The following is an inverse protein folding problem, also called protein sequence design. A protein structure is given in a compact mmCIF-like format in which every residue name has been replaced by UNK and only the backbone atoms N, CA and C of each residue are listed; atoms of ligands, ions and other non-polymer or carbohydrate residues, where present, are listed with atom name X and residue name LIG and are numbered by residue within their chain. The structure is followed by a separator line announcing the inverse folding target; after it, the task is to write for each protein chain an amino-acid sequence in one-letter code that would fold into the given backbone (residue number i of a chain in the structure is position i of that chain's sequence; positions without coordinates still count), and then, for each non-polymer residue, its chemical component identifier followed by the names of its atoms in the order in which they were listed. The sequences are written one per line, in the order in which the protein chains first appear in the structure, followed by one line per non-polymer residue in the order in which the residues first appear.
data_IF_259827835998
#
_entry.id   IF_259827835998
#
_cell.length_a   1.000
_cell.length_b   1.000
_cell.length_c   1.000
_cell.angle_alpha   90.00
_cell.angle_beta   90.00
_cell.angle_gamma   90.00
#
_symmetry.space_group_name_H-M   'P 1'
#
loop_
_entity.id
_entity.type
_entity.pdbx_description
1 polymer ?
#
# COMPACT_ATOMS: atom_id res chain seq x y z
N UNK A 1 -5.53 -18.47 3.90
CA UNK A 1 -6.54 -17.82 3.29
C UNK A 1 -7.13 -16.50 4.25
N UNK A 2 -6.69 -15.27 3.61
CA UNK A 2 -7.43 -14.12 4.36
C UNK A 2 -8.66 -14.46 4.47
N UNK A 3 -9.27 -14.13 5.71
CA UNK A 3 -11.14 -14.86 6.24
C UNK A 3 -11.70 -13.26 5.83
N UNK A 4 -11.14 -12.28 6.12
CA UNK A 4 -11.87 -10.63 6.21
C UNK A 4 -11.09 -9.70 5.10
N UNK A 5 -12.00 -9.73 4.28
CA UNK A 5 -11.47 -9.15 2.45
C UNK A 5 -11.10 -7.60 3.38
N UNK A 6 -10.01 -6.84 2.86
CA UNK A 6 -9.65 -5.64 3.52
C UNK A 6 -11.06 -4.42 2.42
N UNK A 7 -12.11 -4.71 1.63
CA UNK A 7 -12.74 -4.35 0.77
C UNK A 7 -13.48 -3.02 1.43
N UNK A 8 -13.53 -3.07 2.80
CA UNK A 8 -14.60 -2.15 3.29
C UNK A 8 -13.16 -1.05 4.20
N UNK A 9 -12.05 -1.02 4.07
CA UNK A 9 -11.24 0.05 4.52
C UNK A 9 -11.38 0.89 3.27
N UNK A 10 -11.99 0.49 1.91
CA UNK A 10 -11.45 2.07 1.13
C UNK A 10 -12.29 3.28 1.65
N UNK A 11 -11.62 4.49 1.34
CA UNK A 11 -12.03 5.71 1.52
C UNK A 11 -12.07 6.70 0.57
N UNK A 12 -12.74 7.62 0.58
CA UNK A 12 -12.93 8.29 -0.75
C UNK A 12 -12.52 9.81 -0.24
N UNK A 13 -10.70 9.85 -0.08
CA UNK A 13 -9.93 10.83 0.22
C UNK A 13 -8.77 10.43 -0.11
N UNK A 14 -7.90 11.79 -0.60
CA UNK A 14 -6.29 11.34 -0.44
C UNK A 14 -5.64 11.06 0.91
N UNK A 15 -5.04 9.80 0.85
CA UNK A 15 -4.79 9.12 1.35
C UNK A 15 -3.03 10.10 1.91
N UNK A 16 -2.92 9.90 3.60
CA UNK A 16 -2.18 11.08 3.56
C UNK A 16 -0.52 10.85 2.79
N UNK A 17 -0.49 9.22 3.27
CA UNK A 17 0.99 8.59 2.40
C UNK A 17 1.11 9.22 1.46
N UNK A 18 -0.28 9.18 0.49
CA UNK A 18 -0.34 9.64 -1.14
C UNK A 18 0.57 11.36 -1.26
N UNK A 19 -0.14 11.82 0.06
CA UNK A 19 -0.09 13.44 -0.05
C UNK A 19 1.53 14.12 0.33
N UNK A 20 1.98 13.17 0.95
CA UNK A 20 3.26 12.97 1.57
C UNK A 20 4.39 12.44 0.50
N UNK A 21 4.10 11.62 -0.35
CA UNK A 21 4.64 10.66 -0.88
C UNK A 21 5.12 11.39 -3.02
N UNK A 22 3.43 11.16 -3.31
CA UNK A 22 3.43 12.07 -4.76
C UNK A 22 4.08 12.99 -5.31
N UNK A 23 4.13 14.41 -4.39
CA UNK A 23 4.63 15.45 -4.71
C UNK A 23 6.43 15.73 -5.24
N UNK A 24 6.98 14.12 -4.54
CA UNK A 24 8.52 14.29 -4.70
C UNK A 24 8.97 12.93 -6.21
N UNK A 25 7.20 12.71 -6.76
CA UNK A 25 7.51 11.46 -7.81
C UNK A 25 6.67 12.64 -9.21
N UNK A 26 6.60 13.75 -9.18
CA UNK A 26 6.48 14.47 -10.21
C UNK A 26 7.53 13.63 -11.62
N UNK A 27 5.73 13.65 -12.57
CA UNK A 27 6.23 13.12 -13.90
C UNK A 27 6.82 11.64 -13.97
N UNK A 28 6.46 10.61 -12.57
CA UNK A 28 6.65 9.30 -12.62
C UNK A 28 5.71 8.51 -12.72
N UNK A 29 6.02 7.34 -13.65
CA UNK A 29 4.51 6.62 -13.44
C UNK A 29 4.61 5.51 -12.21
N UNK A 30 3.65 5.76 -11.27
CA UNK A 30 3.50 5.10 -9.69
C UNK A 30 2.77 3.88 -9.82
N UNK A 31 2.64 2.83 -9.68
CA UNK A 31 1.77 1.70 -9.31
C UNK A 31 1.41 1.90 -7.41
N UNK A 32 0.47 2.23 -7.39
CA UNK A 32 -0.58 2.23 -5.79
C UNK A 32 -1.52 1.20 -5.64
N UNK A 33 -0.60 -0.08 -4.73
CA UNK A 33 -0.61 -1.27 -4.58
C UNK A 33 -1.78 -1.78 -3.11
N UNK A 34 -3.32 -1.54 -3.69
CA UNK A 34 -4.10 -1.30 -2.19
C UNK A 34 -4.67 -0.42 -2.28
N UNK A 35 -4.80 0.60 -3.66
CA UNK A 35 -5.47 1.80 -3.73
C UNK A 35 -7.08 2.07 -3.32
N UNK A 36 -7.52 1.04 -3.29
CA UNK A 36 -8.55 0.92 -3.33
C UNK A 36 -9.71 1.13 -3.95
N UNK A 37 -10.91 1.45 -3.61
CA UNK A 37 -12.10 1.87 -5.34
C UNK A 37 -12.22 2.92 -5.68
N UNK A 38 -11.49 3.83 -4.66
CA UNK A 38 -12.05 5.70 -5.41
C UNK A 38 -10.86 5.77 -6.56
N UNK A 39 -10.91 6.80 -7.17
CA UNK A 39 -9.91 7.56 -8.20
C UNK A 39 -9.71 8.86 -7.31
N UNK A 40 -9.77 9.00 -6.00
CA UNK A 40 -9.44 10.52 -5.03
C UNK A 40 -7.83 10.57 -5.49
N UNK A 41 -7.12 9.41 -5.19
CA UNK A 41 -5.45 9.44 -5.10
C UNK A 41 -5.38 9.73 -6.70
N UNK A 42 -5.71 8.60 -7.76
CA UNK A 42 -5.39 9.24 -9.11
C UNK A 42 -5.62 10.79 -9.76
N UNK A 43 -7.10 10.89 -9.26
CA UNK A 43 -7.10 12.17 -9.47
C UNK A 43 -6.51 13.46 -8.89
N UNK A 44 -5.35 13.51 -7.64
CA UNK A 44 -4.79 14.02 -6.91
C UNK A 44 -3.17 13.85 -7.95
N UNK A 45 -2.98 12.49 -7.75
CA UNK A 45 -1.68 12.31 -8.89
C UNK A 45 -1.57 13.24 -10.13
N UNK A 46 -2.81 13.06 -11.20
CA UNK A 46 -2.81 13.54 -12.16
C UNK A 46 -2.64 15.07 -12.13
N UNK A 47 -3.28 15.44 -11.24
CA UNK A 47 -2.99 17.26 -10.90
C UNK A 47 -1.85 17.80 -10.42
N UNK A 48 -0.87 16.99 -10.26
CA UNK A 48 0.59 17.06 -9.73
C UNK A 48 1.52 16.38 -10.85
N UNK A 49 0.72 16.03 -11.75
CA UNK A 49 1.35 15.28 -13.05
C UNK A 49 2.07 13.70 -13.02
N UNK A 50 1.67 13.21 -12.09
CA UNK A 50 2.34 11.79 -12.09
C UNK A 50 1.25 11.04 -12.54
N UNK A 51 1.23 9.84 -13.37
CA UNK A 51 0.70 8.95 -13.85
C UNK A 51 0.74 7.41 -12.73
N UNK A 52 -0.45 7.76 -12.12
CA UNK A 52 -1.14 6.63 -10.75
C UNK A 52 -2.07 5.95 -11.73
N UNK A 53 -1.27 4.39 -11.63
CA UNK A 53 -2.33 3.02 -11.70
C UNK A 53 -2.68 2.25 -10.52
N UNK A 54 -3.79 2.10 -10.60
CA UNK A 54 -4.47 1.55 -8.92
C UNK A 54 -4.32 0.14 -9.20
N UNK A 55 -3.75 -0.32 -8.49
CA UNK A 55 -4.77 -2.43 -8.09
C UNK A 55 -5.21 -2.36 -7.10
N UNK A 56 -5.93 -2.87 -6.87
CA UNK A 56 -6.85 -3.49 -5.82
C UNK A 56 -7.33 -5.13 -5.89
N UNK A 57 -7.19 -5.81 -5.28
CA UNK A 57 -7.71 -7.34 -5.49
C UNK A 57 -9.16 -6.96 -5.69
N UNK A 58 -9.80 -6.81 -4.88
CA UNK A 58 -10.83 -6.84 -4.02
C UNK A 58 -12.30 -5.11 -4.56
N UNK A 59 -11.31 -4.16 -4.58
CA UNK A 59 -12.22 -2.89 -4.85
C UNK A 59 -12.13 -2.65 -6.62
N UNK A 60 -11.14 -3.38 -7.23
CA UNK A 60 -10.98 -2.84 -8.83
C UNK A 60 -11.64 -4.10 -9.79
N UNK A 61 -11.90 -4.08 -10.76
CA UNK A 61 -12.07 -4.87 -11.98
C UNK A 61 -10.97 -5.86 -12.06
N UNK A 62 -11.49 -7.04 -13.09
CA UNK A 62 -9.96 -7.32 -13.67
C UNK A 62 -8.95 -6.83 -14.93
N UNK A 63 -10.48 -6.02 -15.27
CA UNK A 63 -9.25 -5.28 -16.36
C UNK A 63 -8.54 -4.13 -15.98
N UNK A 64 -8.91 -3.70 -15.17
CA UNK A 64 -7.98 -2.21 -14.27
C UNK A 64 -6.83 -2.95 -13.71
N UNK A 65 -7.24 -4.46 -12.84
CA UNK A 65 -5.97 -4.59 -12.10
C UNK A 65 -5.33 -5.15 -12.66
N UNK A 66 -5.58 -5.96 -13.92
CA UNK A 66 -4.71 -6.42 -15.28
C UNK A 66 -3.19 -5.10 -15.59
N UNK A 67 -4.28 -3.97 -16.38
CA UNK A 67 -3.69 -2.59 -16.56
C UNK A 67 -2.46 -2.61 -15.64
N UNK A 68 -3.03 -2.28 -14.54
CA UNK A 68 -2.51 -1.85 -13.31
C UNK A 68 -0.58 -2.83 -12.98
N UNK A 69 -1.25 -4.11 -13.20
CA UNK A 69 -0.18 -4.99 -12.86
C UNK A 69 0.85 -4.97 -14.36
N UNK A 70 0.32 -4.57 -15.57
CA UNK A 70 1.16 -4.55 -16.96
C UNK A 70 1.83 -3.18 -17.19
N UNK A 71 1.57 -2.54 -15.95
CA UNK A 71 2.33 -0.65 -16.11
C UNK A 71 3.85 -1.25 -15.84
N UNK A 72 4.76 -0.03 -16.04
CA UNK A 72 6.14 -0.16 -15.73
C UNK A 72 5.98 0.90 -15.26
N UNK A 73 6.12 0.65 -13.59
CA UNK A 73 6.36 1.57 -12.60
C UNK A 73 7.99 2.18 -12.26
N UNK A 74 7.87 3.23 -11.98
CA UNK A 74 9.40 4.17 -11.57
C UNK A 74 9.38 3.85 -10.00
N UNK A 75 8.28 3.76 -9.22
CA UNK A 75 8.11 3.49 -8.09
C UNK A 75 7.09 2.78 -7.49
N UNK A 76 6.27 2.24 -6.30
CA UNK A 76 5.51 1.97 -6.25
C UNK A 76 5.24 2.32 -4.67
N UNK A 77 3.79 2.87 -4.37
CA UNK A 77 3.35 3.38 -3.07
C UNK A 77 2.30 2.22 -2.61
N UNK A 78 2.46 1.85 -1.44
CA UNK A 78 1.24 0.87 -0.88
C UNK A 78 1.11 1.45 0.37
N UNK A 79 -0.14 1.88 0.86
CA UNK A 79 -0.81 2.78 1.60
C UNK A 79 -1.76 1.88 3.00
N UNK A 80 -1.50 1.84 3.85
CA UNK A 80 -1.82 1.36 5.28
C UNK A 80 -2.22 -0.42 5.13
N UNK A 81 -1.74 -1.16 3.42
CA UNK A 81 -2.57 -1.80 3.14
C UNK A 81 -1.97 -3.44 3.90
N UNK A 82 -0.69 -3.08 4.40
CA UNK A 82 0.22 -4.27 5.30
C UNK A 82 -0.66 -4.49 6.53
N UNK A 83 -1.39 -3.45 7.06
CA UNK A 83 -2.03 -3.47 8.21
C UNK A 83 -3.64 -3.76 8.62
N UNK A 84 -3.89 -4.01 7.02
CA UNK A 84 -5.59 -4.49 6.75
C UNK A 84 -5.30 -5.40 6.57
N UNK A 85 -4.37 -6.52 6.56
CA UNK A 85 -4.49 -8.06 5.88
C UNK A 85 -4.58 -8.74 7.46
N UNK A 86 -5.25 -9.45 7.43
CA UNK A 86 -5.47 -10.56 8.88
C UNK A 86 -3.97 -11.65 8.19
N UNK A 87 -4.47 -12.54 7.10
CA UNK A 87 -2.96 -13.46 6.48
C UNK A 87 -1.78 -13.19 6.86
N UNK A 88 -0.82 -13.52 7.43
CA UNK A 88 0.38 -13.30 7.29
C UNK A 88 1.20 -14.02 5.84
N UNK A 89 0.71 -14.79 5.11
CA UNK A 89 0.90 -15.44 4.11
C UNK A 89 0.11 -13.83 2.91
N UNK A 90 -0.81 -13.87 2.79
CA UNK A 90 -1.43 -12.83 2.03
C UNK A 90 -0.57 -11.29 2.37
N UNK A 91 -0.04 -10.98 3.44
CA UNK A 91 0.86 -10.14 3.50
C UNK A 91 2.55 -10.43 2.87
N UNK A 92 2.86 -11.49 3.12
CA UNK A 92 4.06 -11.79 2.18
C UNK A 92 3.75 -11.88 1.00
N UNK A 93 2.69 -12.70 0.25
CA UNK A 93 2.72 -12.48 -1.13
C UNK A 93 2.86 -10.83 -2.00
N UNK A 94 2.18 -10.16 -0.96
CA UNK A 94 1.92 -8.61 -1.71
C UNK A 94 3.43 -7.97 -1.26
N UNK A 95 4.23 -7.89 -0.38
CA UNK A 95 5.68 -7.75 0.05
C UNK A 95 6.45 -8.33 -1.12
N UNK A 96 6.16 -9.62 -1.53
CA UNK A 96 6.64 -10.20 -2.88
C UNK A 96 6.09 -9.68 -4.03
N UNK A 97 5.43 -9.16 -4.32
CA UNK A 97 4.97 -8.97 -5.61
C UNK A 97 5.62 -7.21 -5.45
N UNK A 98 5.93 -6.45 -4.10
CA UNK A 98 5.99 -5.43 -4.48
C UNK A 98 7.39 -5.32 -4.65
N UNK A 99 8.44 -5.98 -4.60
CA UNK A 99 9.63 -6.84 -4.45
C UNK A 99 10.22 -7.31 -6.06
N UNK A 100 9.37 -7.74 -6.42
CA UNK A 100 9.37 -8.49 -7.79
C UNK A 100 9.61 -7.06 -8.97
N UNK A 101 9.34 -6.33 -9.01
CA UNK A 101 9.12 -5.15 -9.47
C UNK A 101 10.85 -4.21 -9.74
N UNK A 102 11.63 -4.61 -8.54
CA UNK A 102 12.58 -4.01 -8.59
C UNK A 102 13.08 -2.58 -8.89
N UNK A 103 11.81 -1.87 -8.24
CA UNK A 103 11.84 -0.87 -8.03
C UNK A 103 11.77 -0.09 -6.91
N UNK A 104 12.10 0.71 -6.30
CA UNK A 104 11.57 2.03 -4.92
C UNK A 104 9.85 1.18 -4.74
N UNK A 105 9.93 1.36 -3.25
CA UNK A 105 8.74 1.29 -2.54
C UNK A 105 8.58 1.90 -1.23
N UNK A 106 7.06 2.66 -1.59
CA UNK A 106 6.96 3.33 0.20
C UNK A 106 5.76 2.62 0.44
N UNK A 107 6.08 2.36 2.14
CA UNK A 107 5.30 2.17 2.34
C UNK A 107 4.58 2.74 3.51
N UNK A 108 3.11 2.68 3.89
CA UNK A 108 2.73 3.54 4.84
C UNK A 108 1.98 3.04 5.67
N UNK A 109 2.05 2.73 7.09
CA UNK A 109 1.62 2.65 8.24
C UNK A 109 0.30 2.64 9.21
N UNK A 110 -0.92 2.91 9.52
CA UNK A 110 -1.92 3.56 9.93
C UNK A 110 -1.84 2.29 11.67
N UNK A 111 -1.32 2.89 12.53
CA UNK A 111 -0.86 2.39 13.75
C UNK A 111 -2.29 1.96 14.76
N UNK A 112 -3.34 2.16 13.89
CA UNK A 112 -4.69 1.93 14.47
C UNK A 112 -4.63 2.85 16.05
N UNK A 113 -5.02 1.81 16.93
CA UNK A 113 -5.37 1.62 18.53
C UNK A 113 -3.94 1.85 19.13
N UNK A 114 -2.61 1.30 18.06
CA UNK A 114 -1.42 1.78 19.09
C UNK A 114 -1.01 0.92 19.82
N UNK A 115 -2.13 -0.51 20.11
CA UNK A 115 -2.27 -1.31 21.52
C UNK A 115 -1.35 -2.51 20.65
N UNK A 116 -0.69 -2.54 19.40
CA UNK A 116 0.11 -3.81 18.85
C UNK A 116 -0.58 -5.24 18.83
N UNK A 117 -1.54 -5.31 19.29
CA UNK A 117 -2.62 -6.48 18.91
C UNK A 117 -3.45 -6.47 17.99
N UNK A 118 -3.33 -7.37 16.75
CA UNK A 118 -3.89 -7.48 15.81
C UNK A 118 -5.44 -7.83 16.18
N UNK A 119 -6.75 -7.31 15.32
CA UNK A 119 -7.63 -7.97 15.63
C UNK A 119 -8.56 -6.87 14.39
N UNK A 120 -9.87 -7.56 14.51
CA UNK A 120 -10.89 -6.48 13.86
C UNK A 120 -11.28 -5.21 14.77
N UNK A 121 -11.22 -4.44 13.73
CA UNK A 121 -11.21 -2.84 13.82
C UNK A 121 -12.77 -2.39 13.47
N UNK A 122 -13.32 -2.89 12.57
CA UNK A 122 -15.13 -2.61 12.13
C UNK A 122 -15.49 -3.20 12.21
N UNK A 123 -16.76 -4.06 11.76
CA UNK A 123 -17.49 -5.01 11.41
C UNK A 123 -16.80 -5.05 9.57
N UNK A 124 -16.42 -6.19 9.45
CA UNK A 124 -15.73 -7.33 8.70
C UNK A 124 -14.53 -6.54 8.27
N UNK A 125 -13.91 -5.71 8.69
CA UNK A 125 -12.06 -5.25 8.79
C UNK A 125 -11.36 -5.79 10.11
N UNK A 126 -10.31 -5.54 8.87
CA UNK A 126 -8.62 -6.39 10.42
C UNK A 126 -7.80 -4.70 10.53
N UNK A 127 -7.56 -4.80 11.40
CA UNK A 127 -6.42 -4.37 11.45
C UNK A 127 -5.07 -4.79 12.81
N UNK A 128 -3.76 -5.14 11.95
CA UNK A 128 -2.95 -5.38 12.91
C UNK A 128 -2.69 -4.42 14.39
N UNK A 129 -2.72 -3.42 14.12
CA UNK A 129 -2.23 -2.20 15.55
C UNK A 129 -1.05 -2.37 15.13
N UNK A 130 0.02 -2.99 14.61
CA UNK A 130 1.57 -3.02 14.66
C UNK A 130 2.46 -1.83 14.88
N UNK A 131 3.28 -1.55 15.45
CA UNK A 131 4.22 -0.52 15.21
C UNK A 131 4.43 -0.47 13.98
N UNK A 132 5.06 0.67 13.09
CA UNK A 132 6.07 0.61 12.04
C UNK A 132 6.97 0.44 11.68
N UNK A 133 7.53 -0.11 13.20
CA UNK A 133 8.97 -0.26 13.50
C UNK A 133 8.33 -2.42 13.16
N UNK A 134 7.89 -2.36 13.52
CA UNK A 134 7.77 -4.13 13.31
C UNK A 134 7.90 -4.77 12.50
N UNK A 135 6.84 -3.75 11.00
CA UNK A 135 7.27 -3.88 9.65
C UNK A 135 9.04 -3.95 9.14
N UNK A 136 9.56 -3.33 9.67
CA UNK A 136 11.25 -3.19 9.40
C UNK A 136 12.07 -4.63 8.99
N UNK A 137 12.23 -5.29 9.89
CA UNK A 137 12.36 -6.69 9.77
C UNK A 137 11.77 -7.57 8.94
N UNK A 138 10.76 -7.82 9.07
CA UNK A 138 9.78 -8.13 7.98
C UNK A 138 10.25 -7.68 6.35
N UNK A 139 10.23 -6.17 5.89
CA UNK A 139 10.62 -5.65 5.05
C UNK A 139 12.01 -6.27 4.82
N UNK A 140 12.89 -6.20 5.24
CA UNK A 140 14.07 -6.75 5.10
C UNK A 140 14.72 -8.11 4.72
N UNK A 141 13.53 -9.18 4.67
CA UNK A 141 13.56 -10.38 4.10
C UNK A 141 13.24 -10.10 2.53
N UNK A 142 12.62 -8.88 1.80
CA UNK A 142 12.54 -8.89 0.63
C UNK A 142 13.06 -7.61 -0.28
N UNK A 143 13.96 -7.00 0.62
CA UNK A 143 14.36 -5.73 0.72
C UNK A 143 15.95 -5.24 0.69
N UNK A 144 16.68 -5.09 -0.20
CA UNK A 144 18.07 -5.14 0.25
C UNK A 144 18.74 -3.48 1.48
N UNK A 145 17.86 -2.62 1.35
CA UNK A 145 17.43 -1.40 2.04
C UNK A 145 15.94 -0.93 2.14
N UNK A 146 16.43 -0.98 3.88
CA UNK A 146 14.62 -0.46 4.54
C UNK A 146 15.27 0.83 5.55
N UNK A 147 14.52 1.80 4.96
CA UNK A 147 14.75 3.16 5.77
C UNK A 147 13.07 3.51 6.18
N UNK A 148 12.83 3.85 7.52
CA UNK A 148 12.23 3.76 8.14
C UNK A 148 12.18 5.19 8.84
N UNK A 149 11.17 6.08 8.10
CA UNK A 149 10.89 7.65 8.72
C UNK A 149 9.21 8.54 9.19
N UNK A 150 9.26 8.36 10.57
CA UNK A 150 8.29 8.53 11.04
C UNK A 150 7.21 6.89 10.75
N UNK A 151 5.86 7.48 9.84
CA UNK A 151 5.23 6.13 9.18
C UNK A 151 4.96 5.73 8.27
N UNK A 152 6.51 6.16 7.54
CA UNK A 152 6.46 5.58 5.66
C UNK A 152 8.05 4.88 6.38
N UNK A 153 7.72 3.63 5.50
CA UNK A 153 8.83 2.93 5.16
C UNK A 153 9.34 2.86 3.84
N UNK A 154 10.51 3.64 2.95
CA UNK A 154 11.36 3.04 2.32
C UNK A 154 12.13 2.07 1.94
N UNK A 155 11.56 1.51 0.73
CA UNK A 155 12.35 -0.17 0.31
C UNK A 155 13.47 0.35 -1.04
N UNK A 156 14.46 -0.35 -0.87
CA UNK A 156 14.83 -0.78 -2.26
C UNK A 156 15.98 -1.81 -2.56
#
# INVERSE_FOLDING_TARGET
MQQMTSAATSLNQVNPGIKAILPHLVGLTVLDIGGGKYDTNKIYAAGLGVKLFIYDKYNRSDDENRQALACDPDTIVCNNVLNVIDDGQAMRNLMALCASYQVPCYFTMYEGNKSGISGPSKKGCWQRNWKVADYVPILKKYFSHVVCKGHIIHCQ
#
